data_IF_467518551325
#
_entry.id   IF_467518551325
#
_cell.length_a   1.000
_cell.length_b   1.000
_cell.length_c   1.000
_cell.angle_alpha   90.00
_cell.angle_beta   90.00
_cell.angle_gamma   90.00
#
_symmetry.space_group_name_H-M   'P 1'
#
loop_
_entity.id
_entity.type
_entity.pdbx_description
1 polymer ?
#
# COMPACT_ATOMS: atom_id res chain seq x y z
N UNK A 1 6.08 5.72 -33.18
CA UNK A 1 5.57 5.98 -32.30
C UNK A 1 5.03 4.81 -31.52
N UNK A 2 5.12 4.22 -30.21
CA UNK A 2 4.45 3.28 -29.43
C UNK A 2 3.25 4.00 -28.82
N UNK A 3 1.79 3.18 -29.28
CA UNK A 3 0.94 3.97 -28.27
C UNK A 3 1.25 3.94 -26.62
N UNK A 4 1.08 5.77 -26.29
CA UNK A 4 1.26 5.62 -24.85
C UNK A 4 0.10 4.52 -24.07
N UNK A 5 0.81 3.34 -23.66
CA UNK A 5 -0.09 3.09 -22.83
C UNK A 5 -0.74 3.48 -21.67
N UNK A 6 -1.82 4.16 -21.09
CA UNK A 6 -2.16 4.90 -20.19
C UNK A 6 -1.27 4.02 -18.66
N UNK A 7 -1.02 5.22 -17.98
CA UNK A 7 -0.41 4.02 -16.86
C UNK A 7 -1.03 3.81 -15.65
N UNK A 8 -0.96 2.34 -15.72
CA UNK A 8 -2.40 1.79 -14.97
C UNK A 8 -2.70 2.02 -13.62
N UNK A 9 -3.68 2.37 -13.06
CA UNK A 9 -4.10 3.80 -11.80
C UNK A 9 -4.09 2.19 -10.71
N UNK A 10 -3.40 2.30 -9.23
CA UNK A 10 -3.66 2.44 -8.40
C UNK A 10 -4.86 2.35 -7.63
N UNK A 11 -6.12 0.88 -7.19
CA UNK A 11 -7.07 1.35 -6.43
C UNK A 11 -6.81 1.68 -5.41
N UNK A 12 -6.95 2.96 -4.84
CA UNK A 12 -6.48 3.73 -3.42
C UNK A 12 -7.37 2.96 -2.38
N UNK A 13 -8.40 2.38 -2.77
CA UNK A 13 -9.77 1.79 -1.61
C UNK A 13 -8.75 0.78 -1.23
N UNK A 14 -8.36 -0.03 -1.93
CA UNK A 14 -7.99 -1.30 -1.81
C UNK A 14 -6.22 -1.23 -1.22
N UNK A 15 -5.56 -0.38 -1.22
CA UNK A 15 -4.63 -0.46 -1.20
C UNK A 15 -4.73 0.33 0.58
N UNK A 16 -5.43 0.92 1.10
CA UNK A 16 -6.27 1.61 2.10
C UNK A 16 -6.61 0.52 3.21
N UNK A 17 -7.41 -0.37 2.49
CA UNK A 17 -7.76 -1.55 3.17
C UNK A 17 -6.81 -2.56 3.70
N UNK A 18 -5.61 -2.39 2.32
CA UNK A 18 -4.64 -3.34 3.44
C UNK A 18 -3.47 -2.26 3.88
N UNK A 19 -3.32 -1.47 4.02
CA UNK A 19 -2.80 0.04 4.63
C UNK A 19 -3.36 -0.59 6.25
N UNK A 20 -4.89 0.10 6.24
CA UNK A 20 -5.70 -0.33 7.14
C UNK A 20 -5.32 -1.56 8.37
N UNK A 21 -5.76 -2.26 7.13
CA UNK A 21 -5.82 -3.86 8.36
C UNK A 21 -4.57 -4.16 8.40
N UNK A 22 -3.54 -4.14 7.91
CA UNK A 22 -2.15 -5.02 7.98
C UNK A 22 -0.85 -4.31 8.66
N UNK A 23 -0.88 -2.47 8.56
CA UNK A 23 0.42 -2.20 8.66
C UNK A 23 -0.15 -1.18 9.92
N UNK A 24 -1.32 -0.68 10.24
CA UNK A 24 -1.42 0.72 11.23
C UNK A 24 -0.35 0.57 12.14
N UNK A 25 0.95 1.21 12.05
CA UNK A 25 1.88 0.68 13.21
C UNK A 25 1.64 2.10 14.50
N UNK A 26 1.16 3.17 13.90
CA UNK A 26 0.27 4.61 14.99
C UNK A 26 -0.97 3.96 16.06
N UNK A 27 -1.59 2.86 15.67
CA UNK A 27 -2.95 2.15 16.39
C UNK A 27 -3.92 3.98 16.02
N UNK A 28 -3.91 4.11 15.08
CA UNK A 28 -5.20 5.07 14.53
C UNK A 28 -6.18 4.93 14.08
N UNK A 29 -6.90 3.22 13.88
CA UNK A 29 -8.01 2.08 13.19
C UNK A 29 -8.18 2.13 14.91
N UNK A 30 -9.89 2.78 15.73
CA UNK A 30 -10.39 1.43 16.40
C UNK A 30 -10.62 0.25 15.82
N UNK A 31 -10.73 -0.79 16.89
CA UNK A 31 -11.02 -1.87 16.50
C UNK A 31 -12.45 -2.30 16.18
N UNK A 32 -12.55 -2.17 14.74
CA UNK A 32 -14.23 -2.70 14.44
C UNK A 32 -14.30 -1.55 13.71
N UNK A 33 -13.46 -0.37 13.59
CA UNK A 33 -14.36 0.34 12.73
C UNK A 33 -13.21 0.43 11.03
N UNK A 34 -13.46 1.39 10.31
CA UNK A 34 -12.71 1.40 8.58
C UNK A 34 -12.35 2.81 8.58
N UNK A 35 -11.10 2.86 7.76
CA UNK A 35 -10.75 4.16 7.44
C UNK A 35 -12.07 4.87 6.61
N UNK A 36 -12.82 4.08 5.97
CA UNK A 36 -14.74 5.20 5.32
C UNK A 36 -15.40 5.60 5.94
N UNK A 37 -15.15 5.39 7.60
CA UNK A 37 -16.28 5.73 8.65
C UNK A 37 -16.07 7.54 8.93
N UNK A 38 -17.33 8.43 9.14
CA UNK A 38 -17.05 9.24 8.58
C UNK A 38 -16.49 10.00 9.90
N UNK A 39 -16.24 9.39 10.82
CA UNK A 39 -14.74 9.83 11.99
C UNK A 39 -13.82 9.73 11.54
N UNK A 40 -13.06 9.05 10.82
CA UNK A 40 -11.69 8.38 10.61
C UNK A 40 -11.51 9.57 8.74
N UNK A 41 -12.29 9.78 8.31
CA UNK A 41 -12.13 10.35 7.49
C UNK A 41 -10.75 11.64 7.28
N UNK A 42 -10.78 11.97 7.86
CA UNK A 42 -10.09 13.04 8.16
C UNK A 42 -8.37 12.73 8.14
N UNK A 43 -7.60 11.19 8.76
CA UNK A 43 -6.66 10.42 8.45
C UNK A 43 -6.99 9.44 7.75
N UNK A 44 -8.01 9.16 6.68
CA UNK A 44 -7.96 8.41 5.73
C UNK A 44 -6.95 8.23 5.12
N UNK A 45 -5.93 9.05 4.70
CA UNK A 45 -5.37 9.14 3.40
C UNK A 45 -3.48 9.51 3.82
N UNK A 46 -3.43 9.10 5.37
CA UNK A 46 -2.09 9.67 6.22
C UNK A 46 -1.73 8.25 5.52
N UNK A 47 -1.87 7.33 5.24
CA UNK A 47 -0.83 6.36 4.57
C UNK A 47 -0.99 6.23 3.41
N UNK A 48 -1.64 6.57 2.92
CA UNK A 48 -1.98 6.40 1.11
C UNK A 48 -0.64 6.99 0.30
N UNK A 49 0.44 7.73 0.71
CA UNK A 49 1.52 8.00 0.63
C UNK A 49 2.70 6.86 0.03
N UNK A 50 2.90 6.70 1.36
CA UNK A 50 3.58 5.57 1.67
C UNK A 50 3.25 4.13 0.75
N UNK A 51 2.08 3.68 0.95
CA UNK A 51 1.49 2.84 0.34
C UNK A 51 1.61 2.69 -1.21
N UNK A 52 1.39 4.04 -1.89
CA UNK A 52 1.39 4.03 -3.15
C UNK A 52 2.78 4.10 -3.48
N UNK A 53 3.71 4.41 -3.16
CA UNK A 53 5.56 4.44 -3.38
C UNK A 53 5.57 2.95 -3.03
N UNK A 54 5.36 2.10 -2.25
CA UNK A 54 5.64 0.78 -1.90
C UNK A 54 4.99 -0.22 -3.52
N UNK A 55 3.82 -0.03 -3.03
CA UNK A 55 3.20 -0.56 -4.81
C UNK A 55 3.86 -0.12 -6.08
N UNK A 56 4.32 1.27 -5.95
CA UNK A 56 4.82 1.52 -7.44
C UNK A 56 6.42 0.91 -7.45
N UNK A 57 7.08 0.93 -6.14
CA UNK A 57 8.08 -0.11 -5.87
C UNK A 57 8.33 -1.45 -6.85
N UNK A 58 7.37 -2.28 -5.94
CA UNK A 58 6.91 -3.81 -6.45
C UNK A 58 6.56 -3.91 -7.90
N UNK A 59 5.91 -2.73 -8.38
CA UNK A 59 5.70 -2.88 -9.99
C UNK A 59 6.46 -2.56 -10.69
N UNK A 60 7.96 -1.90 -10.56
CA UNK A 60 9.25 -1.49 -10.56
C UNK A 60 9.95 -2.66 -10.68
N UNK A 61 9.54 -3.85 -10.36
CA UNK A 61 10.42 -5.21 -9.99
C UNK A 61 11.54 -5.01 -8.95
N UNK A 62 11.47 -4.55 -7.87
CA UNK A 62 11.63 -3.80 -7.02
C UNK A 62 11.69 -5.25 -5.51
N UNK A 63 12.68 -5.77 -5.09
CA UNK A 63 12.46 -6.91 -4.23
C UNK A 63 11.63 -6.45 -3.17
N UNK A 64 10.71 -7.78 -2.77
CA UNK A 64 9.63 -7.49 -1.54
C UNK A 64 10.48 -7.12 -0.23
N UNK A 65 11.93 -7.76 0.15
CA UNK A 65 12.17 -7.48 1.18
C UNK A 65 13.16 -5.36 1.14
N UNK A 66 13.43 -5.12 0.18
CA UNK A 66 13.82 -3.96 -0.04
C UNK A 66 12.42 -2.98 0.34
N UNK A 67 11.25 -3.41 0.00
CA UNK A 67 10.45 -2.49 -0.25
C UNK A 67 9.78 -2.51 1.34
N UNK A 68 10.34 -3.63 2.15
CA UNK A 68 9.93 -3.95 3.21
C UNK A 68 10.34 -2.93 3.97
N UNK A 69 11.98 -3.15 3.76
CA UNK A 69 12.73 -2.23 4.78
C UNK A 69 12.41 -0.86 4.30
N UNK A 70 11.95 -0.52 3.16
CA UNK A 70 11.24 1.12 2.97
C UNK A 70 10.22 1.09 3.88
N UNK A 71 9.41 0.23 4.32
CA UNK A 71 8.06 0.97 5.46
C UNK A 71 8.63 0.89 6.94
N UNK A 72 9.93 -0.11 6.92
CA UNK A 72 10.50 0.03 8.51
C UNK A 72 10.91 1.19 8.25
N UNK A 73 11.42 1.85 7.56
CA UNK A 73 12.28 3.23 7.41
C UNK A 73 10.98 4.19 7.80
N UNK A 74 9.86 4.42 7.12
CA UNK A 74 8.63 4.85 7.43
C UNK A 74 8.63 5.17 9.02
N UNK A 75 8.57 3.80 9.22
CA UNK A 75 7.62 3.43 10.66
C UNK A 75 8.75 4.17 11.67
N UNK A 76 10.22 4.02 11.53
CA UNK A 76 11.26 3.93 12.64
C UNK A 76 11.53 5.56 12.47
N UNK A 77 11.83 5.96 10.94
CA UNK A 77 12.18 7.32 11.42
C UNK A 77 11.11 8.45 10.93
N UNK A 78 10.45 8.35 9.89
CA UNK A 78 9.33 9.20 9.99
C UNK A 78 8.15 9.19 10.50
N UNK A 79 7.74 8.67 11.07
CA UNK A 79 6.63 8.54 12.39
C UNK A 79 7.39 8.29 13.69
N UNK A 80 8.63 8.35 13.77
CA UNK A 80 9.39 8.79 15.03
C UNK A 80 8.88 7.72 16.24
N UNK A 81 8.60 5.94 15.76
CA UNK A 81 8.03 5.28 16.37
C UNK A 81 9.13 4.55 17.03
N UNK A 82 10.18 4.44 16.08
CA UNK A 82 11.73 3.64 16.64
C UNK A 82 11.43 2.19 15.76
N UNK A 83 12.79 1.85 15.84
CA UNK A 83 12.50 -0.23 15.47
C UNK A 83 12.05 -0.77 16.87
N UNK A 84 10.30 -0.75 16.35
CA UNK A 84 9.47 -1.65 16.88
C UNK A 84 9.51 -3.62 17.07
N UNK A 85 9.46 -4.13 17.46
CA UNK A 85 9.76 -5.38 16.88
C UNK A 85 7.93 -5.42 16.32
N UNK A 86 8.38 -6.27 15.61
CA UNK A 86 7.57 -6.91 14.49
C UNK A 86 7.10 -5.72 13.39
N UNK A 87 7.35 -4.96 13.40
CA UNK A 87 7.92 -3.51 12.14
C UNK A 87 8.03 -4.26 10.72
N UNK A 88 9.16 -4.75 10.70
CA UNK A 88 9.60 -5.76 10.15
C UNK A 88 8.21 -6.76 9.61
N UNK A 89 7.84 -7.38 10.19
CA UNK A 89 6.72 -8.89 9.87
C UNK A 89 5.67 -7.93 9.52
N UNK A 90 5.36 -6.29 9.99
CA UNK A 90 3.56 -5.83 9.58
C UNK A 90 4.37 -5.01 8.06
N UNK A 91 5.49 -4.90 7.86
CA UNK A 91 5.66 -4.41 6.57
C UNK A 91 5.61 -5.40 5.74
N UNK A 92 6.52 -6.81 5.98
CA UNK A 92 6.26 -8.09 5.12
C UNK A 92 5.25 -8.20 4.67
N UNK A 93 4.38 -8.86 5.85
CA UNK A 93 2.61 -8.77 5.62
C UNK A 93 1.81 -7.63 4.56
N UNK A 94 2.40 -6.27 4.24
CA UNK A 94 1.91 -5.36 3.55
C UNK A 94 2.33 -5.66 2.16
N UNK A 95 3.81 -5.80 2.05
CA UNK A 95 3.88 -6.68 0.57
C UNK A 95 3.41 -7.55 0.05
N UNK A 96 3.46 -8.53 1.15
CA UNK A 96 3.04 -9.49 0.69
C UNK A 96 1.50 -9.67 0.03
N UNK A 97 0.24 -8.46 1.09
CA UNK A 97 -1.31 -8.06 0.66
C UNK A 97 -1.10 -7.54 -0.71
N UNK A 98 -0.01 -6.65 -0.78
CA UNK A 98 -0.11 -5.48 -1.86
C UNK A 98 -0.24 -7.00 -3.33
N UNK A 99 1.50 -7.14 -3.24
CA UNK A 99 0.93 -8.90 -4.03
C UNK A 99 0.07 -9.44 -4.54
N UNK A 100 -0.25 -9.71 -3.31
CA UNK A 100 -1.52 -11.25 -3.52
C UNK A 100 -2.93 -10.52 -3.90
N UNK A 101 -2.87 -9.05 -4.41
CA UNK A 101 -4.40 -8.34 -4.72
C UNK A 101 -3.67 -7.86 -6.14
N UNK A 102 -4.45 -8.64 -6.64
CA UNK A 102 -4.63 -8.67 -8.49
C UNK A 102 -4.99 -7.88 -9.28
N UNK A 103 -6.35 -6.77 -8.17
CA UNK A 103 -7.10 -5.87 -8.82
C UNK A 103 -6.78 -4.75 -7.89
N UNK A 104 -5.56 -4.43 -7.48
CA UNK A 104 -5.15 -3.24 -7.23
C UNK A 104 -4.48 -2.05 -8.05
N UNK A 105 -4.16 -3.04 -9.44
CA UNK A 105 -3.86 -2.25 -10.60
C UNK A 105 -5.10 -2.47 -11.35
N UNK A 106 -5.67 -1.60 -11.39
CA UNK A 106 -6.47 -1.52 -12.72
C UNK A 106 -5.50 -1.12 -14.08
N UNK A 107 -5.64 -2.05 -14.95
CA UNK A 107 -5.61 -1.76 -16.51
C UNK A 107 -6.38 -0.53 -17.11
N UNK A 108 -6.32 0.23 -17.22
CA UNK A 108 -7.27 1.24 -18.46
C UNK A 108 -7.94 0.20 -19.33
N UNK A 109 -9.49 0.18 -19.50
CA UNK A 109 -10.12 -0.74 -20.38
C UNK A 109 -10.25 -0.43 -21.81
N UNK A 110 -9.40 -1.54 -22.17
CA UNK A 110 -9.07 -1.43 -23.71
C UNK A 110 -7.92 -2.20 -23.96
N UNK A 111 -7.93 -3.62 -23.81
CA UNK A 111 -7.19 -4.93 -24.43
C UNK A 111 -7.89 -6.12 -24.10
N UNK A 112 -8.68 -6.47 -24.68
CA UNK A 112 -8.50 -7.90 -24.84
C UNK A 112 -7.28 -8.52 -25.43
N UNK A 113 -6.63 -9.73 -24.72
CA UNK A 113 -6.32 -9.94 -25.31
C UNK A 113 -7.03 -11.56 -26.09
N UNK A 114 -6.78 -11.33 -27.06
CA UNK A 114 -7.06 -12.41 -27.74
C UNK A 114 -6.18 -13.41 -28.18
N UNK A 115 -6.52 -14.44 -27.47
CA UNK A 115 -5.46 -15.92 -27.22
C UNK A 115 -6.11 -17.05 -28.03
#
# INVERSE_FOLDING_TARGET
MAPLTPPPRIRLSRLRDIGWSVWDPIGLMPAGESWNDAGNLCFADEYDNYLIAAAGQLRRGIAAAEVADYLVGIEAEHMALGETPGCRERALAVVAAINADPQLWTLPEGQDVAV
#
